data_IF_659171000679
#
_entry.id   IF_659171000679
#
_cell.length_a   1.000
_cell.length_b   1.000
_cell.length_c   1.000
_cell.angle_alpha   90.00
_cell.angle_beta   90.00
_cell.angle_gamma   90.00
#
_symmetry.space_group_name_H-M   'P 1'
#
loop_
_entity.id
_entity.type
_entity.pdbx_description
1 polymer ?
#
# COMPACT_ATOMS: atom_id res chain seq x y z
N UNK A 1 39.65 -23.42 -3.02
CA UNK A 1 39.08 -22.73 -2.58
C UNK A 1 37.93 -21.21 -2.87
N UNK A 2 38.40 -21.10 -4.34
CA UNK A 2 37.62 -20.45 -5.19
C UNK A 2 36.38 -20.61 -5.61
N UNK A 3 36.41 -22.14 -6.46
CA UNK A 3 35.03 -22.90 -6.92
C UNK A 3 34.69 -23.36 -5.69
N UNK A 4 34.25 -23.70 -4.21
CA UNK A 4 33.37 -23.70 -3.12
C UNK A 4 32.63 -22.58 -2.56
N UNK A 5 33.54 -21.26 -2.88
CA UNK A 5 32.77 -20.28 -2.78
C UNK A 5 31.97 -19.56 -4.28
N UNK A 6 32.03 -20.06 -5.22
CA UNK A 6 31.31 -19.70 -6.24
C UNK A 6 30.09 -20.74 -6.50
N UNK A 7 30.08 -21.97 -5.94
CA UNK A 7 28.98 -22.99 -5.35
C UNK A 7 27.89 -22.21 -4.28
N UNK A 8 28.54 -21.83 -3.51
CA UNK A 8 28.17 -21.23 -2.51
C UNK A 8 27.03 -20.02 -2.43
N UNK A 9 27.36 -19.25 -3.26
CA UNK A 9 26.71 -17.85 -3.93
C UNK A 9 26.18 -18.62 -4.99
N UNK A 10 25.81 -19.65 -5.64
CA UNK A 10 24.70 -19.65 -6.18
C UNK A 10 23.69 -20.39 -5.67
N UNK A 11 23.66 -21.15 -4.19
CA UNK A 11 22.31 -21.37 -4.09
C UNK A 11 21.83 -20.35 -3.20
N UNK A 12 22.57 -19.10 -2.57
CA UNK A 12 22.23 -18.33 -1.92
C UNK A 12 21.11 -17.49 -3.16
N UNK A 13 20.98 -17.23 -4.42
CA UNK A 13 20.51 -16.68 -5.43
C UNK A 13 18.94 -17.67 -6.43
N UNK A 14 19.03 -18.57 -5.21
CA UNK A 14 17.83 -19.88 -5.61
C UNK A 14 16.53 -19.40 -4.77
N UNK A 15 16.97 -18.78 -3.55
CA UNK A 15 15.46 -18.03 -3.02
C UNK A 15 15.03 -17.25 -3.68
N UNK A 16 14.71 -16.89 -4.86
CA UNK A 16 13.80 -15.93 -5.46
C UNK A 16 12.89 -16.24 -6.69
N UNK A 17 12.84 -17.73 -6.59
CA UNK A 17 12.37 -18.36 -7.48
C UNK A 17 10.88 -18.67 -7.39
N UNK A 18 9.62 -18.75 -8.27
CA UNK A 18 8.76 -18.64 -8.90
C UNK A 18 7.63 -18.92 -7.21
N UNK A 19 7.74 -19.59 -5.91
CA UNK A 19 7.10 -20.00 -4.50
C UNK A 19 7.40 -17.89 -3.78
N UNK A 20 7.69 -17.29 -4.61
CA UNK A 20 7.56 -15.56 -4.14
C UNK A 20 6.08 -15.03 -4.76
N UNK A 21 5.31 -15.71 -5.89
CA UNK A 21 4.00 -15.81 -5.98
C UNK A 21 2.90 -15.92 -4.90
N UNK A 22 2.95 -14.89 -3.96
CA UNK A 22 2.31 -15.12 -3.00
C UNK A 22 0.82 -15.65 -3.10
N UNK A 23 0.04 -15.43 -4.01
CA UNK A 23 -1.54 -15.82 -4.58
C UNK A 23 -0.84 -15.88 -6.05
N UNK A 24 -2.36 -17.22 -6.60
CA UNK A 24 -1.98 -17.51 -8.11
C UNK A 24 -3.22 -16.59 -8.58
N UNK A 25 -2.92 -16.06 -10.14
CA UNK A 25 -3.58 -15.29 -10.35
C UNK A 25 -5.08 -15.47 -10.21
N UNK A 26 -5.53 -16.81 -10.48
CA UNK A 26 -6.94 -17.40 -10.16
C UNK A 26 -7.47 -17.19 -8.70
N UNK A 27 -6.47 -17.51 -7.46
CA UNK A 27 -6.71 -17.45 -6.39
C UNK A 27 -7.12 -15.82 -5.77
N UNK A 28 -6.85 -14.65 -6.83
CA UNK A 28 -7.25 -13.34 -6.64
C UNK A 28 -8.65 -13.27 -6.35
N UNK A 29 -9.12 -13.75 -6.78
CA UNK A 29 -11.13 -13.26 -6.75
C UNK A 29 -11.41 -13.45 -5.32
N UNK A 30 -11.05 -14.38 -4.40
CA UNK A 30 -11.07 -15.01 -3.61
C UNK A 30 -10.87 -13.98 -2.32
N UNK A 31 -10.21 -13.09 -2.74
CA UNK A 31 -9.06 -12.71 -1.67
C UNK A 31 -10.05 -11.45 -0.86
N UNK A 32 -11.15 -10.67 -2.30
CA UNK A 32 -12.03 -9.98 -1.43
C UNK A 32 -13.28 -10.34 -0.41
N UNK A 33 -12.96 -9.89 0.71
CA UNK A 33 -14.06 -10.55 2.01
C UNK A 33 -14.57 -9.55 2.03
N UNK A 34 -16.03 -10.26 2.34
CA UNK A 34 -17.50 -9.55 2.59
C UNK A 34 -16.96 -8.00 3.37
N UNK A 35 -15.99 -8.04 4.53
CA UNK A 35 -15.46 -7.27 5.48
C UNK A 35 -14.47 -6.29 4.83
N UNK A 36 -13.74 -6.28 3.37
CA UNK A 36 -13.16 -5.29 2.94
C UNK A 36 -13.95 -4.50 1.88
N UNK A 37 -15.50 -5.19 1.92
CA UNK A 37 -16.25 -3.89 1.50
C UNK A 37 -16.42 -2.75 2.19
N UNK A 38 -16.18 -1.61 1.43
CA UNK A 38 -16.68 -0.58 1.97
C UNK A 38 -18.12 -0.42 2.53
N UNK A 39 -18.25 -0.17 3.75
CA UNK A 39 -19.56 0.30 4.61
C UNK A 39 -19.88 1.30 4.32
N UNK A 40 -21.40 1.25 3.72
CA UNK A 40 -21.91 2.58 3.00
C UNK A 40 -22.10 3.76 3.81
N UNK A 41 -21.75 3.70 5.36
CA UNK A 41 -22.56 4.96 5.67
C UNK A 41 -21.46 5.22 6.37
N UNK A 42 -20.72 4.56 7.67
CA UNK A 42 -19.54 4.83 8.65
C UNK A 42 -18.17 5.42 7.66
N UNK A 43 -17.75 4.24 7.44
CA UNK A 43 -16.29 4.26 6.63
C UNK A 43 -16.35 5.84 4.96
N UNK A 44 -17.87 5.49 4.67
CA UNK A 44 -17.54 6.99 3.57
C UNK A 44 -17.88 8.34 4.70
N UNK A 45 -18.47 8.74 5.68
CA UNK A 45 -18.23 10.07 6.27
C UNK A 45 -16.84 10.14 6.90
N UNK A 46 -16.44 9.04 6.98
CA UNK A 46 -14.74 9.71 7.31
C UNK A 46 -14.14 9.77 6.18
N UNK A 47 -13.78 9.23 5.26
CA UNK A 47 -13.16 8.76 3.97
C UNK A 47 -14.03 10.69 3.46
N UNK A 48 -15.05 10.76 3.23
CA UNK A 48 -15.48 12.21 2.63
C UNK A 48 -14.73 13.64 3.57
N UNK A 49 -14.74 13.30 5.01
CA UNK A 49 -13.88 13.99 5.70
C UNK A 49 -12.19 14.18 5.84
N UNK A 50 -11.86 13.20 5.54
CA UNK A 50 -10.50 13.52 5.22
C UNK A 50 -10.20 13.36 3.55
N UNK A 51 -10.95 13.70 2.53
CA UNK A 51 -11.02 14.65 1.51
C UNK A 51 -10.92 15.63 1.72
N UNK A 52 -12.36 16.22 2.55
CA UNK A 52 -12.29 17.61 2.62
C UNK A 52 -11.31 18.09 3.29
N UNK A 53 -10.65 17.45 4.80
CA UNK A 53 -9.60 18.53 5.02
C UNK A 53 -8.48 18.57 4.37
N UNK A 54 -8.41 17.66 3.49
CA UNK A 54 -6.71 17.51 2.53
C UNK A 54 -7.27 18.28 1.85
N UNK A 55 -8.19 18.73 1.28
CA UNK A 55 -8.22 19.60 0.12
C UNK A 55 -8.64 21.48 0.85
N UNK A 56 -8.95 21.47 1.82
CA UNK A 56 -8.84 22.85 2.50
C UNK A 56 -7.72 23.28 2.96
N UNK A 57 -6.70 21.75 3.65
CA UNK A 57 -5.63 22.21 3.86
C UNK A 57 -4.38 22.92 3.11
N UNK A 58 -4.80 22.34 1.92
CA UNK A 58 -4.18 22.35 0.33
C UNK A 58 -4.49 23.60 -0.16
N UNK A 59 -5.47 24.09 -0.12
CA UNK A 59 -6.30 25.36 -0.44
C UNK A 59 -5.69 26.97 0.90
N UNK A 60 -4.85 26.23 1.82
CA UNK A 60 -4.29 27.67 2.35
C UNK A 60 -5.48 27.56 3.53
N UNK A 61 -5.88 26.53 3.99
CA UNK A 61 -7.04 26.76 5.03
C UNK A 61 -6.97 26.20 6.22
N UNK A 62 -7.48 26.90 7.62
CA UNK A 62 -6.93 27.05 9.15
C UNK A 62 -6.05 25.95 9.45
N UNK A 63 -6.61 24.79 9.12
CA UNK A 63 -5.71 23.01 9.26
C UNK A 63 -4.20 23.03 9.37
N UNK A 64 -2.87 23.00 10.05
CA UNK A 64 -2.02 23.22 10.07
C UNK A 64 -1.15 21.27 9.27
N UNK A 65 -2.35 20.58 9.29
CA UNK A 65 -1.33 19.08 8.49
C UNK A 65 -1.07 18.58 7.52
N UNK A 66 -1.66 19.72 6.01
CA UNK A 66 -1.40 18.93 4.81
C UNK A 66 -1.29 20.44 3.82
N UNK A 67 0.11 20.70 4.00
CA UNK A 67 0.20 21.47 2.44
C UNK A 67 -0.32 22.57 2.00
N UNK A 68 -0.53 23.81 2.58
CA UNK A 68 -0.87 24.69 1.94
C UNK A 68 0.49 25.75 1.75
N UNK A 69 0.75 26.66 0.64
CA UNK A 69 1.43 28.10 0.50
C UNK A 69 1.23 28.89 2.25
N UNK A 70 0.10 28.45 2.57
CA UNK A 70 0.46 29.23 4.27
C UNK A 70 -0.26 31.19 3.82
N UNK A 71 0.13 30.91 2.22
CA UNK A 71 -0.66 32.43 1.72
C UNK A 71 -1.44 33.30 2.16
N UNK A 72 -2.05 33.41 3.10
CA UNK A 72 -2.85 34.55 3.06
C UNK A 72 -2.72 36.13 3.71
#
# INVERSE_FOLDING_TARGET
>A
MKILFLVLLMLFITGCSEKLVRVMPYEKEFFAQDKMSLSPVAERAEQEGHIFLIREASAGGESSFQGGCGCR
#
